data_IF_466706003151
#
_entry.id   IF_466706003151
#
_cell.length_a   1.000
_cell.length_b   1.000
_cell.length_c   1.000
_cell.angle_alpha   90.00
_cell.angle_beta   90.00
_cell.angle_gamma   90.00
#
_symmetry.space_group_name_H-M   'P 1'
#
loop_
_entity.id
_entity.type
_entity.pdbx_description
1 polymer ?
#
# COMPACT_ATOMS: atom_id res chain seq x y z
N UNK A 1 8.45 2.93 6.70
CA UNK A 1 8.67 3.56 7.95
C UNK A 1 8.33 1.62 8.44
N UNK A 2 9.12 1.27 9.49
CA UNK A 2 9.35 -0.16 9.12
C UNK A 2 9.27 -0.96 10.73
N UNK A 3 8.45 -2.02 10.55
CA UNK A 3 8.18 -2.33 12.11
C UNK A 3 8.85 -3.55 11.92
N UNK A 4 9.81 -3.83 12.50
CA UNK A 4 10.49 -5.08 12.62
C UNK A 4 10.64 -6.67 13.35
N UNK A 5 10.13 -7.55 13.26
CA UNK A 5 9.83 -8.51 14.21
C UNK A 5 10.61 -9.44 14.58
N UNK A 6 11.78 -9.30 13.64
CA UNK A 6 12.33 -10.41 13.45
C UNK A 6 13.72 -10.00 14.28
N UNK A 7 15.15 -11.08 13.50
CA UNK A 7 16.43 -10.88 13.85
C UNK A 7 17.32 -10.60 12.47
N UNK A 8 16.51 -10.48 11.57
CA UNK A 8 17.04 -9.28 10.48
C UNK A 8 17.41 -8.10 10.85
N UNK A 9 18.10 -7.34 10.29
CA UNK A 9 18.52 -5.76 9.75
C UNK A 9 17.13 -5.79 9.02
N UNK A 10 17.34 -4.22 9.08
CA UNK A 10 15.90 -3.70 8.34
C UNK A 10 16.65 -3.66 6.69
N UNK A 11 17.91 -3.63 6.69
CA UNK A 11 18.45 -3.95 4.92
C UNK A 11 18.00 -5.19 4.53
N UNK A 12 18.03 -6.36 5.38
CA UNK A 12 17.69 -7.40 4.76
C UNK A 12 16.06 -7.37 4.34
N UNK A 13 15.20 -7.08 5.31
CA UNK A 13 13.49 -7.31 5.09
C UNK A 13 13.51 -6.13 3.69
N UNK A 14 14.33 -5.00 3.31
CA UNK A 14 13.92 -4.09 2.35
C UNK A 14 14.59 -4.73 1.49
N UNK A 15 15.38 -5.97 1.15
CA UNK A 15 16.32 -6.56 0.28
C UNK A 15 15.20 -7.66 -0.17
N UNK A 16 14.36 -8.61 0.55
CA UNK A 16 13.37 -9.37 0.71
C UNK A 16 12.12 -8.77 -0.27
N UNK A 17 11.90 -7.81 0.20
CA UNK A 17 10.72 -6.93 -0.20
C UNK A 17 11.34 -6.64 -1.67
N UNK A 18 12.26 -5.95 -1.88
CA UNK A 18 12.56 -5.54 -3.01
C UNK A 18 12.11 -6.49 -4.18
N UNK A 19 13.09 -8.17 -3.84
CA UNK A 19 13.25 -9.10 -4.67
C UNK A 19 11.63 -9.75 -5.44
N UNK A 20 10.59 -9.26 -4.33
CA UNK A 20 9.66 -9.88 -4.39
C UNK A 20 9.07 -9.18 -5.13
N UNK A 21 8.72 -7.76 -5.03
CA UNK A 21 8.70 -6.44 -5.52
C UNK A 21 8.92 -6.36 -6.90
N UNK A 22 10.01 -6.85 -6.84
CA UNK A 22 10.72 -6.39 -8.35
C UNK A 22 10.34 -7.37 -9.78
N UNK A 23 9.34 -8.38 -9.47
CA UNK A 23 8.49 -9.57 -10.38
C UNK A 23 7.02 -9.57 -10.20
N UNK A 24 6.68 -8.08 -9.15
CA UNK A 24 5.20 -7.68 -9.40
C UNK A 24 4.92 -6.91 -10.47
N UNK A 25 3.59 -6.54 -10.53
CA UNK A 25 3.05 -5.68 -11.53
C UNK A 25 2.22 -4.71 -10.49
N UNK A 26 2.28 -4.82 -9.30
CA UNK A 26 1.11 -3.81 -8.54
C UNK A 26 2.07 -2.54 -7.95
N UNK A 27 1.00 -1.82 -8.20
CA UNK A 27 1.40 0.01 -8.24
C UNK A 27 2.42 0.19 -6.72
N UNK A 28 2.29 -0.87 -5.88
CA UNK A 28 2.84 -0.75 -4.63
C UNK A 28 4.75 -0.92 -4.78
N UNK A 29 4.62 -1.54 -5.79
CA UNK A 29 5.87 -2.47 -5.99
C UNK A 29 7.18 -1.20 -6.75
N UNK A 30 6.57 0.15 -7.53
CA UNK A 30 7.11 1.06 -7.34
C UNK A 30 8.02 1.79 -6.19
N UNK A 31 7.64 1.66 -4.72
CA UNK A 31 7.86 2.36 -3.89
C UNK A 31 9.16 1.40 -3.49
N UNK A 32 9.35 0.16 -3.82
CA UNK A 32 10.36 -0.69 -3.81
C UNK A 32 11.38 -0.90 -4.77
N UNK A 33 11.16 -0.14 -6.26
CA UNK A 33 12.38 -0.51 -7.30
C UNK A 33 13.63 -0.33 -6.41
N UNK A 34 14.82 -1.03 -6.65
CA UNK A 34 16.12 -1.06 -6.37
C UNK A 34 16.81 -2.01 -6.56
N UNK A 35 18.11 -2.50 -6.53
CA UNK A 35 18.91 -3.62 -7.06
C UNK A 35 18.88 -4.39 -5.95
N UNK A 36 18.04 -6.35 -6.23
CA UNK A 36 18.46 -6.93 -4.85
C UNK A 36 18.98 -7.77 -5.50
N UNK A 37 20.82 -9.07 -5.47
CA UNK A 37 21.05 -9.62 -5.70
C UNK A 37 20.19 -10.69 -5.11
N UNK A 38 19.17 -11.21 -4.48
CA UNK A 38 18.41 -12.57 -4.04
C UNK A 38 17.72 -12.78 -5.40
N UNK A 39 17.68 -14.37 -5.21
CA UNK A 39 16.56 -15.10 -6.18
C UNK A 39 15.75 -15.53 -6.04
N UNK A 40 14.75 -14.72 -6.34
CA UNK A 40 13.20 -15.06 -6.18
C UNK A 40 13.02 -16.44 -7.03
N UNK A 41 12.79 -17.55 -6.31
CA UNK A 41 11.71 -18.48 -7.11
C UNK A 41 10.70 -19.23 -6.72
N UNK A 42 9.53 -19.57 -7.89
CA UNK A 42 8.02 -19.92 -7.06
C UNK A 42 7.42 -18.89 -6.78
N UNK A 43 7.46 -18.24 -7.70
CA UNK A 43 6.69 -16.95 -7.26
C UNK A 43 5.71 -16.25 -7.69
N UNK A 44 4.39 -16.11 -7.33
CA UNK A 44 3.04 -15.86 -7.27
C UNK A 44 2.34 -14.95 -7.25
N UNK A 45 1.72 -14.62 -8.04
CA UNK A 45 0.87 -13.27 -7.80
C UNK A 45 -0.48 -13.60 -7.34
N UNK A 46 -0.97 -13.24 -6.00
CA UNK A 46 -2.41 -13.57 -5.75
C UNK A 46 -3.09 -12.43 -5.46
N UNK A 47 -3.85 -12.36 -6.46
CA UNK A 47 -4.65 -11.58 -6.84
C UNK A 47 -5.40 -10.62 -5.98
N UNK A 48 -5.10 -9.49 -5.67
CA UNK A 48 -5.78 -8.61 -4.80
C UNK A 48 -5.25 -8.93 -3.41
N UNK A 49 -4.35 -9.77 -3.07
CA UNK A 49 -4.10 -9.69 -1.55
C UNK A 49 -2.48 -9.61 -1.87
N UNK A 50 -1.21 -9.79 -2.97
CA UNK A 50 -0.19 -9.58 -2.71
C UNK A 50 0.45 -10.07 -3.74
N UNK A 51 1.81 -10.86 -3.03
CA UNK A 51 2.59 -11.44 -3.77
C UNK A 51 3.17 -12.81 -3.05
N UNK A 52 3.56 -13.70 -3.48
CA UNK A 52 4.56 -14.70 -2.71
C UNK A 52 5.55 -15.31 -3.12
N UNK A 53 7.16 -16.13 -3.09
CA UNK A 53 7.72 -16.48 -3.26
C UNK A 53 8.89 -16.89 -2.30
N UNK A 54 9.73 -17.77 -3.24
CA UNK A 54 10.51 -18.92 -2.42
C UNK A 54 12.55 -17.95 -2.56
N UNK A 55 12.91 -17.72 -1.11
CA UNK A 55 14.15 -17.12 -1.19
C UNK A 55 14.63 -17.98 -0.44
N UNK A 56 16.03 -18.02 -0.88
CA UNK A 56 17.09 -19.22 0.08
C UNK A 56 16.37 -20.45 0.73
N UNK A 57 15.78 -21.04 -0.26
CA UNK A 57 14.90 -22.43 0.68
C UNK A 57 13.19 -21.66 1.56
N UNK A 58 13.47 -20.36 1.89
CA UNK A 58 12.24 -20.24 2.50
C UNK A 58 10.84 -19.59 2.09
N UNK A 59 10.32 -19.62 2.37
CA UNK A 59 8.68 -18.77 1.47
C UNK A 59 8.00 -17.50 2.05
N UNK A 60 8.34 -16.67 1.78
CA UNK A 60 8.04 -15.57 1.88
C UNK A 60 6.66 -15.08 1.13
N UNK A 61 5.40 -13.98 1.74
CA UNK A 61 4.70 -13.18 1.30
C UNK A 61 4.80 -11.80 1.64
N UNK A 62 4.50 -10.82 0.58
CA UNK A 62 3.82 -9.84 1.10
C UNK A 62 2.49 -9.14 0.16
N UNK A 63 2.46 -8.77 1.95
CA UNK A 63 0.57 -8.49 0.97
C UNK A 63 -0.63 -7.62 2.17
N UNK A 64 -1.22 -7.62 2.08
CA UNK A 64 -2.24 -6.84 2.70
C UNK A 64 -2.95 -7.71 3.93
N UNK A 65 -3.57 -7.10 5.09
CA UNK A 65 -4.28 -7.63 5.85
C UNK A 65 -5.11 -9.02 5.79
N UNK A 66 -6.05 -8.84 4.49
CA UNK A 66 -6.52 -10.37 3.84
C UNK A 66 -5.89 -10.97 3.75
N UNK A 67 -4.60 -11.00 3.03
CA UNK A 67 -3.51 -12.08 2.86
C UNK A 67 -2.92 -12.66 4.18
N UNK A 68 -2.83 -12.19 4.98
CA UNK A 68 -2.78 -12.64 6.89
C UNK A 68 -3.84 -13.62 7.17
N UNK A 69 -4.91 -13.07 7.01
CA UNK A 69 -6.23 -13.79 7.33
C UNK A 69 -6.77 -15.53 6.28
N UNK A 70 -5.67 -15.06 5.26
CA UNK A 70 -6.05 -16.39 4.25
C UNK A 70 -4.85 -17.21 4.75
N UNK A 71 -4.01 -17.16 5.28
CA UNK A 71 -2.45 -17.81 5.78
C UNK A 71 -2.79 -18.21 7.04
N UNK A 72 -4.28 -18.00 7.81
CA UNK A 72 -4.63 -18.23 9.22
C UNK A 72 -3.64 -17.76 10.50
N UNK A 73 -3.21 -16.66 9.87
CA UNK A 73 -1.85 -16.23 10.59
C UNK A 73 -2.71 -14.97 12.03
N UNK A 74 -2.60 -15.63 13.45
CA UNK A 74 -2.68 -14.90 14.19
C UNK A 74 -2.37 -13.85 15.20
N UNK A 75 -1.11 -13.72 15.26
CA UNK A 75 -0.18 -12.55 15.29
C UNK A 75 -0.20 -11.67 14.32
N UNK A 76 -0.56 -10.85 14.49
CA UNK A 76 -0.51 -9.88 13.44
C UNK A 76 0.02 -8.25 13.41
N UNK A 77 0.32 -8.41 15.04
CA UNK A 77 1.56 -6.85 15.30
C UNK A 77 -0.41 -5.76 15.05
N UNK A 78 -1.66 -6.48 15.81
CA UNK A 78 -2.30 -5.10 15.21
C UNK A 78 -2.29 -4.01 15.81
N UNK A 79 -1.51 -3.55 16.89
CA UNK A 79 -1.43 -2.39 17.71
C UNK A 79 -0.51 -1.22 16.74
N UNK A 80 0.69 -1.70 15.71
CA UNK A 80 1.68 -1.34 14.78
C UNK A 80 0.85 -1.23 13.66
N UNK A 81 -0.21 -2.60 13.02
CA UNK A 81 -0.78 -1.68 12.22
C UNK A 81 -1.65 -0.46 12.56
N UNK A 82 -2.53 -0.52 13.30
CA UNK A 82 -3.43 0.61 13.42
C UNK A 82 -2.90 1.85 13.46
N UNK A 83 -1.57 1.82 13.90
CA UNK A 83 -0.78 3.05 13.92
C UNK A 83 -0.39 3.48 12.77
N UNK A 84 0.07 2.51 11.97
CA UNK A 84 0.42 3.19 11.16
C UNK A 84 -0.48 3.49 9.60
N UNK A 85 -1.63 2.92 9.93
CA UNK A 85 -3.10 3.69 9.00
C UNK A 85 -3.43 4.34 9.90
N UNK A 86 -3.50 5.05 10.84
CA UNK A 86 -4.07 6.43 11.34
C UNK A 86 -2.92 7.48 10.95
N UNK A 87 -1.54 6.55 11.00
CA UNK A 87 -0.58 7.65 9.88
C UNK A 87 -0.92 7.70 8.44
N UNK A 88 -2.02 7.89 7.72
CA UNK A 88 -2.26 7.20 6.49
C UNK A 88 -1.24 6.60 5.84
N UNK A 89 -0.74 5.40 5.96
CA UNK A 89 -0.04 4.67 5.57
C UNK A 89 -0.84 3.41 4.80
N UNK A 90 -0.60 2.86 3.57
CA UNK A 90 -0.93 1.65 3.04
C UNK A 90 -0.48 0.26 3.46
N UNK A 91 -0.41 -0.55 4.56
CA UNK A 91 0.75 -1.39 5.22
C UNK A 91 0.52 -2.42 4.55
N UNK A 92 1.79 -3.25 4.41
CA UNK A 92 2.53 -4.32 3.74
C UNK A 92 2.57 -5.36 4.81
N UNK A 93 2.31 -6.64 4.99
CA UNK A 93 2.50 -7.18 5.86
C UNK A 93 3.54 -8.11 4.77
N UNK A 94 4.76 -8.43 5.76
CA UNK A 94 6.23 -9.13 4.94
C UNK A 94 6.24 -10.16 6.13
N UNK A 95 5.80 -11.49 5.59
CA UNK A 95 5.58 -12.78 6.63
C UNK A 95 6.52 -13.96 5.93
N UNK A 96 7.35 -14.69 6.58
CA UNK A 96 8.45 -15.49 6.50
C UNK A 96 7.41 -17.13 6.59
N UNK A 97 7.29 -17.77 6.18
CA UNK A 97 6.50 -19.43 6.50
C UNK A 97 4.93 -19.13 6.72
N UNK A 98 5.35 -19.16 8.33
CA UNK A 98 3.86 -18.88 8.72
C UNK A 98 4.05 -17.58 9.62
N UNK A 99 4.94 -16.56 9.78
CA UNK A 99 5.19 -16.12 11.12
C UNK A 99 5.45 -14.56 10.31
N UNK A 100 4.61 -13.51 10.31
CA UNK A 100 4.70 -11.75 10.52
C UNK A 100 6.20 -11.54 10.64
N UNK A 101 7.18 -11.00 10.00
CA UNK A 101 8.23 -10.88 10.14
C UNK A 101 8.72 -9.16 10.35
N UNK A 102 7.57 -8.29 9.69
CA UNK A 102 7.54 -7.16 9.73
C UNK A 102 6.24 -6.69 9.25
N UNK A 103 6.35 -5.14 9.28
CA UNK A 103 4.97 -4.42 8.72
C UNK A 103 5.76 -3.07 7.81
N UNK A 104 5.29 -2.70 6.93
CA UNK A 104 6.21 -1.59 5.92
C UNK A 104 4.98 -1.05 5.80
N UNK A 105 4.91 0.05 6.18
CA UNK A 105 4.14 1.47 6.52
C UNK A 105 4.81 2.14 5.03
N UNK A 106 3.94 2.47 3.95
CA UNK A 106 4.11 3.16 2.64
C UNK A 106 3.04 3.85 2.25
N UNK A 107 3.98 5.11 2.24
CA UNK A 107 2.93 6.44 2.16
C UNK A 107 2.69 6.78 0.46
N UNK A 108 1.87 6.89 -0.20
CA UNK A 108 1.90 7.62 -1.25
C UNK A 108 2.53 8.76 -1.58
N UNK A 109 3.38 9.21 -1.70
CA UNK A 109 3.47 10.73 -2.04
C UNK A 109 2.39 11.26 -3.10
N UNK A 110 1.86 12.47 -2.54
CA UNK A 110 1.74 13.29 -3.58
C UNK A 110 2.48 13.77 -4.20
N UNK A 111 1.95 13.99 -5.44
CA UNK A 111 3.33 14.47 -6.68
C UNK A 111 3.34 16.48 -6.52
N UNK A 112 4.86 16.39 -6.24
CA UNK A 112 5.07 17.86 -5.84
C UNK A 112 3.99 18.95 -6.28
N UNK A 113 4.03 18.69 -7.87
CA UNK A 113 2.85 19.81 -8.26
C UNK A 113 1.36 19.77 -7.45
N UNK A 114 0.43 18.89 -7.16
CA UNK A 114 -0.95 18.45 -6.85
C UNK A 114 -1.06 19.65 -5.71
N UNK A 115 -0.58 19.81 -5.27
CA UNK A 115 -1.17 21.43 -4.19
C UNK A 115 -0.69 22.74 -5.30
N UNK A 116 -0.55 22.36 -6.07
CA UNK A 116 -0.08 23.88 -7.28
C UNK A 116 -1.55 23.56 -8.34
N UNK A 117 -1.66 22.82 -9.01
CA UNK A 117 -2.69 22.32 -9.74
C UNK A 117 -4.54 22.78 -9.49
N UNK A 118 -4.47 21.85 -7.91
CA UNK A 118 -5.67 22.25 -7.34
C UNK A 118 -5.94 24.00 -6.57
N UNK A 119 -5.30 24.09 -6.44
CA UNK A 119 -5.34 26.05 -6.12
C UNK A 119 -5.48 26.55 -7.96
N UNK A 120 -4.87 26.13 -9.28
CA UNK A 120 -5.11 26.77 -10.09
C UNK A 120 -6.61 26.30 -10.46
N UNK A 121 -7.15 25.15 -10.01
CA UNK A 121 -8.30 25.02 -10.50
C UNK A 121 -9.49 25.53 -9.61
N UNK A 122 -9.55 26.00 -8.45
CA UNK A 122 -10.32 26.41 -7.27
C UNK A 122 -10.45 27.76 -7.64
N UNK A 123 -9.15 28.77 -8.27
CA UNK A 123 -8.90 29.76 -8.46
C UNK A 123 -9.70 29.80 -9.79
N UNK A 124 -10.01 28.86 -11.04
CA UNK A 124 -11.03 28.90 -12.00
C UNK A 124 -12.70 28.22 -11.55
N UNK A 125 -12.86 28.76 -10.24
CA UNK A 125 -14.30 28.51 -10.01
C UNK A 125 -14.38 27.12 -10.16
N UNK A 126 -13.58 25.66 -10.11
CA UNK A 126 -14.16 24.48 -10.54
C UNK A 126 -13.66 23.77 -9.00
N UNK A 127 -14.77 23.22 -9.05
CA UNK A 127 -15.15 22.14 -7.89
C UNK A 127 -14.00 20.83 -8.07
N UNK A 128 -13.16 20.38 -7.03
CA UNK A 128 -12.13 19.34 -6.84
C UNK A 128 -12.98 18.25 -5.82
N UNK A 129 -12.84 16.90 -6.43
CA UNK A 129 -13.63 15.60 -6.41
C UNK A 129 -12.31 15.32 -6.27
N UNK A 130 -11.82 14.14 -4.93
CA UNK A 130 -11.38 13.19 -4.90
C UNK A 130 -12.42 12.26 -5.10
N UNK A 131 -12.38 10.91 -6.14
CA UNK A 131 -12.35 9.41 -5.85
C UNK A 131 -11.47 8.61 -5.54
N UNK A 132 -11.34 7.37 -4.51
CA UNK A 132 -10.29 6.42 -4.18
C UNK A 132 -11.08 5.41 -4.29
N UNK A 133 -10.27 4.07 -4.10
CA UNK A 133 -10.58 2.95 -3.54
C UNK A 133 -10.11 2.70 -1.97
N UNK A 134 -9.02 3.95 -1.86
CA UNK A 134 -8.11 3.71 -0.10
C UNK A 134 -9.25 3.90 0.73
N UNK A 135 -9.18 3.66 2.08
CA UNK A 135 -9.79 4.15 2.89
C UNK A 135 -10.22 5.15 3.51
N UNK A 136 -11.31 5.56 3.83
CA UNK A 136 -11.68 7.06 4.47
C UNK A 136 -11.08 7.98 5.66
N UNK A 137 -9.84 7.32 6.10
CA UNK A 137 -8.73 7.81 6.56
C UNK A 137 -7.72 8.58 5.98
N UNK A 138 -7.30 7.73 5.32
CA UNK A 138 -6.00 7.73 4.10
C UNK A 138 -6.69 9.39 3.54
N UNK A 139 -7.97 8.82 2.76
CA UNK A 139 -8.64 9.83 1.88
C UNK A 139 -8.90 11.08 2.74
N UNK A 140 -9.30 11.14 3.41
CA UNK A 140 -9.47 12.07 4.40
C UNK A 140 -8.47 13.22 4.95
N UNK A 141 -7.30 12.61 4.86
CA UNK A 141 -5.81 12.68 5.73
C UNK A 141 -5.44 13.76 3.96
N UNK A 142 -5.37 13.32 2.72
CA UNK A 142 -5.20 13.51 1.70
C UNK A 142 -6.45 14.86 1.12
N UNK A 143 -7.21 14.44 1.69
CA UNK A 143 -8.57 15.81 1.01
C UNK A 143 -8.01 17.03 2.14
N UNK A 144 -7.72 16.36 3.38
CA UNK A 144 -7.73 18.10 4.03
C UNK A 144 -5.87 18.33 3.64
N UNK A 145 -5.06 17.89 3.31
CA UNK A 145 -3.78 18.43 2.96
C UNK A 145 -4.07 18.98 1.60
N UNK A 146 -4.76 18.95 0.27
CA UNK A 146 -5.04 19.22 -0.79
C UNK A 146 -5.93 20.56 -0.50
N UNK A 147 -6.74 20.67 0.00
CA UNK A 147 -8.00 21.73 0.45
C UNK A 147 -9.02 21.07 -0.78
N UNK A 148 -9.56 19.66 -0.79
CA UNK A 148 -10.53 19.39 -1.62
C UNK A 148 -11.35 19.74 -1.02
N UNK A 149 -12.96 19.91 -2.26
CA UNK A 149 -14.05 20.38 -2.07
C UNK A 149 -15.16 19.43 -1.56
N UNK A 150 -14.46 17.78 -1.95
CA UNK A 150 -14.94 16.76 -1.57
C UNK A 150 -14.52 15.53 -1.59
N UNK A 151 -14.51 14.38 -1.01
CA UNK A 151 -13.89 13.04 -0.94
C UNK A 151 -15.06 12.06 -1.04
N UNK A 152 -14.92 10.82 -1.71
CA UNK A 152 -15.44 10.08 -2.01
C UNK A 152 -14.21 8.52 -2.15
N UNK A 153 -14.76 7.81 -1.18
CA UNK A 153 -13.33 6.65 -0.20
C UNK A 153 -13.92 5.35 -0.69
N UNK A 154 -12.97 4.26 -0.78
CA UNK A 154 -13.71 2.78 -0.46
C UNK A 154 -14.37 2.52 -1.57
N UNK A 155 -13.85 3.27 -2.70
CA UNK A 155 -14.95 2.96 -3.66
C UNK A 155 -14.58 1.74 -4.82
N UNK A 156 -14.95 1.29 -5.22
CA UNK A 156 -14.93 0.14 -6.20
C UNK A 156 -14.48 0.64 -7.54
N UNK A 157 -14.09 -0.11 -8.29
CA UNK A 157 -13.96 0.67 -9.85
C UNK A 157 -15.01 1.09 -10.41
N UNK A 158 -16.22 -0.13 -10.40
CA UNK A 158 -17.30 0.27 -11.10
C UNK A 158 -18.26 1.59 -9.93
N UNK A 159 -17.98 1.56 -8.98
CA UNK A 159 -18.86 2.69 -8.05
C UNK A 159 -18.41 3.75 -8.43
N UNK A 160 -16.82 4.53 -9.00
CA UNK A 160 -16.30 5.58 -9.47
C UNK A 160 -16.66 6.03 -10.52
N UNK A 161 -17.11 4.83 -11.90
CA UNK A 161 -17.88 4.83 -12.96
C UNK A 161 -18.78 5.55 -12.43
N UNK A 162 -19.61 5.34 -11.69
CA UNK A 162 -21.16 5.47 -11.35
C UNK A 162 -21.54 7.32 -10.97
N UNK A 163 -20.21 7.03 -9.71
CA UNK A 163 -20.14 8.69 -9.46
C UNK A 163 -19.83 9.49 -10.44
N UNK A 164 -19.21 9.36 -11.15
CA UNK A 164 -18.76 10.04 -12.92
C UNK A 164 -19.92 10.41 -13.34
N UNK A 165 -20.62 9.80 -13.89
CA UNK A 165 -21.76 9.69 -14.19
C UNK A 165 -23.13 10.14 -14.00
N UNK A 166 -23.06 10.48 -12.62
CA UNK A 166 -24.31 11.21 -11.54
C UNK A 166 -23.39 12.76 -11.66
N UNK A 167 -22.20 13.34 -11.99
CA UNK A 167 -21.59 14.64 -11.86
C UNK A 167 -21.73 14.89 -13.24
N UNK A 168 -22.15 14.89 -14.28
CA UNK A 168 -21.84 14.69 -15.51
C UNK A 168 -23.92 15.20 -16.14
#
# INVERSE_FOLDING_TARGET
>A
TIYNYSDYPDKKILELVTSLENKSTHPIAKAFKGKSDLTVTKFNNIAGLGVSGTINDKKYYLGNDKLVDQLMIYDIHSLDFNRLVREGNSVIYVVEERKVIALIGVKDTLRSNAREVIKKLKKSNKKVLMLTGDNKETANIISKDLALDEVKASLLPKEKTTVIKELL
#
